data_IF_122308721169
#
_entry.id   IF_122308721169
#
_cell.length_a   1.000
_cell.length_b   1.000
_cell.length_c   1.000
_cell.angle_alpha   90.00
_cell.angle_beta   90.00
_cell.angle_gamma   90.00
#
_symmetry.space_group_name_H-M   'P 1'
#
loop_
_entity.id
_entity.type
_entity.pdbx_description
1 polymer ?
#
# COMPACT_ATOMS: atom_id res chain seq x y z
N UNK A 1 6.53 -15.63 -17.60
CA UNK A 1 5.59 -15.12 -16.86
C UNK A 1 4.93 -13.78 -17.79
N UNK A 2 3.54 -13.65 -18.15
CA UNK A 2 2.75 -13.14 -18.66
C UNK A 2 3.02 -11.53 -17.41
N UNK A 3 2.35 -11.86 -16.66
CA UNK A 3 2.00 -11.12 -15.59
C UNK A 3 3.39 -10.80 -14.29
N UNK A 4 4.13 -9.60 -13.44
CA UNK A 4 4.55 -9.61 -12.60
C UNK A 4 4.09 -10.64 -10.86
N UNK A 5 5.50 -10.56 -10.51
CA UNK A 5 5.52 -11.85 -9.41
C UNK A 5 4.31 -11.44 -8.51
N UNK A 6 4.11 -10.06 -8.08
CA UNK A 6 3.13 -9.09 -7.09
C UNK A 6 1.68 -9.17 -7.55
N UNK A 7 1.62 -9.74 -8.93
CA UNK A 7 -0.02 -10.01 -9.63
C UNK A 7 0.01 -11.80 -9.64
N UNK A 8 0.48 -12.68 -9.35
CA UNK A 8 0.87 -14.08 -9.22
C UNK A 8 -0.65 -14.64 -9.04
N UNK A 9 -1.30 -14.11 -8.37
CA UNK A 9 -2.78 -14.27 -8.27
C UNK A 9 -3.87 -14.32 -9.09
N UNK A 10 -3.45 -13.10 -10.38
CA UNK A 10 -4.52 -13.08 -11.30
C UNK A 10 -4.56 -14.44 -12.19
N UNK A 11 -5.03 -14.67 -12.56
CA UNK A 11 -5.65 -15.65 -13.26
C UNK A 11 -6.38 -15.53 -14.76
N UNK A 12 -6.32 -15.61 -15.48
CA UNK A 12 -7.22 -15.52 -16.93
C UNK A 12 -6.31 -16.31 -18.02
N UNK A 13 -7.02 -15.53 -19.71
CA UNK A 13 -6.50 -16.44 -20.56
C UNK A 13 -6.26 -15.21 -21.12
N UNK A 14 -5.45 -14.91 -22.51
CA UNK A 14 -5.13 -13.79 -23.37
C UNK A 14 -5.36 -14.33 -24.85
N UNK A 15 -6.12 -14.09 -25.26
CA UNK A 15 -6.91 -14.86 -26.63
C UNK A 15 -5.98 -13.26 -27.60
N UNK A 16 -5.40 -13.51 -28.30
CA UNK A 16 -4.97 -12.37 -29.48
C UNK A 16 -4.59 -13.49 -31.09
N UNK A 17 -5.20 -12.82 -32.35
CA UNK A 17 -4.81 -13.72 -33.51
C UNK A 17 -3.08 -13.26 -34.25
N UNK A 18 -3.01 -11.83 -32.97
CA UNK A 18 -1.65 -10.99 -33.75
C UNK A 18 -0.30 -12.03 -32.88
N UNK A 19 -0.64 -12.84 -31.99
CA UNK A 19 0.74 -13.73 -31.31
C UNK A 19 1.50 -14.19 -32.44
N UNK A 20 2.66 -13.99 -32.59
CA UNK A 20 3.09 -15.26 -33.50
C UNK A 20 3.12 -16.46 -32.34
N UNK A 21 2.29 -17.70 -33.26
CA UNK A 21 2.64 -19.04 -32.92
C UNK A 21 4.07 -19.65 -33.07
N UNK A 22 5.22 -19.43 -32.38
CA UNK A 22 6.41 -20.10 -32.35
C UNK A 22 5.89 -21.36 -32.10
N UNK A 23 6.10 -22.52 -32.41
CA UNK A 23 5.92 -23.92 -32.42
C UNK A 23 7.00 -24.69 -31.69
N UNK A 24 7.92 -23.63 -31.08
CA UNK A 24 8.87 -24.16 -30.34
C UNK A 24 8.14 -23.87 -28.81
N UNK A 25 7.76 -24.28 -27.95
CA UNK A 25 7.25 -24.64 -26.71
C UNK A 25 8.22 -23.54 -25.67
N UNK A 26 9.24 -22.66 -26.51
CA UNK A 26 10.36 -22.18 -25.81
C UNK A 26 9.75 -20.58 -26.07
N UNK A 27 9.52 -19.76 -25.22
CA UNK A 27 9.48 -18.05 -25.02
C UNK A 27 8.87 -17.58 -25.49
N UNK A 28 7.54 -17.25 -25.17
CA UNK A 28 7.28 -15.73 -25.71
C UNK A 28 8.50 -15.27 -26.04
N UNK A 29 9.03 -14.78 -26.83
CA UNK A 29 10.53 -13.72 -26.66
C UNK A 29 10.05 -12.63 -27.01
N UNK A 30 10.39 -11.89 -25.92
CA UNK A 30 10.47 -10.20 -25.87
C UNK A 30 10.05 -9.54 -26.86
N UNK A 31 8.73 -9.74 -27.71
CA UNK A 31 9.01 -9.05 -29.11
C UNK A 31 7.97 -7.62 -28.04
N UNK A 32 8.09 -6.42 -28.94
CA UNK A 32 7.14 -5.46 -29.00
C UNK A 32 5.65 -5.70 -28.42
N UNK A 33 4.92 -6.56 -28.86
CA UNK A 33 3.77 -6.71 -28.96
C UNK A 33 3.57 -7.46 -27.62
N UNK A 34 4.66 -8.25 -27.44
CA UNK A 34 4.74 -9.10 -26.23
C UNK A 34 4.40 -8.03 -24.84
N UNK A 35 5.23 -6.97 -25.01
CA UNK A 35 5.49 -6.12 -24.17
C UNK A 35 3.85 -5.41 -24.07
N UNK A 36 3.54 -5.00 -24.95
CA UNK A 36 2.30 -4.22 -25.31
C UNK A 36 1.11 -4.79 -24.07
N UNK A 37 1.05 -6.04 -24.40
CA UNK A 37 0.14 -7.37 -24.15
C UNK A 37 0.07 -7.01 -22.76
N UNK A 38 1.32 -7.24 -22.04
CA UNK A 38 1.91 -7.22 -20.73
C UNK A 38 1.45 -6.55 -19.97
N UNK A 39 1.64 -4.95 -20.26
CA UNK A 39 0.99 -3.57 -19.69
C UNK A 39 0.11 -3.51 -19.88
N UNK A 40 -0.94 -3.84 -20.76
CA UNK A 40 -2.67 -3.93 -21.09
C UNK A 40 -2.92 -4.34 -19.98
N UNK A 41 -2.56 -6.07 -19.41
CA UNK A 41 -3.07 -6.74 -18.80
C UNK A 41 -3.01 -6.53 -17.34
N UNK A 42 -1.62 -6.36 -17.28
CA UNK A 42 -1.07 -5.43 -15.91
C UNK A 42 -2.27 -4.11 -15.48
N UNK A 43 -1.95 -3.05 -16.46
CA UNK A 43 -2.94 -2.04 -16.30
C UNK A 43 -4.72 -2.83 -16.18
N UNK A 44 -5.00 -3.77 -16.86
CA UNK A 44 -6.19 -4.27 -16.63
C UNK A 44 -6.82 -4.53 -15.48
N UNK A 45 -5.73 -5.26 -14.75
CA UNK A 45 -5.58 -6.15 -13.25
C UNK A 45 -5.99 -5.26 -12.42
N UNK A 46 -4.81 -3.91 -12.38
CA UNK A 46 -4.93 -3.24 -11.39
C UNK A 46 -6.32 -2.42 -11.59
N UNK A 47 -6.98 -1.70 -12.75
CA UNK A 47 -8.21 -1.26 -12.52
C UNK A 47 -9.39 -2.07 -12.08
N UNK A 48 -9.52 -3.37 -12.24
CA UNK A 48 -9.98 -3.98 -11.58
C UNK A 48 -10.28 -4.18 -10.17
N UNK A 49 -8.92 -4.17 -10.00
CA UNK A 49 -8.60 -4.41 -8.26
C UNK A 49 -9.15 -3.05 -7.58
N UNK A 50 -8.94 -2.22 -8.33
CA UNK A 50 -9.32 -0.70 -7.88
C UNK A 50 -10.72 -0.58 -7.91
N UNK A 51 -11.73 -0.82 -8.82
CA UNK A 51 -12.81 -0.82 -8.95
C UNK A 51 -13.85 -1.88 -7.65
N UNK A 52 -13.15 -2.66 -7.81
CA UNK A 52 -13.35 -3.59 -6.41
C UNK A 52 -13.59 -2.88 -5.31
N UNK A 53 -12.20 -2.50 -4.94
CA UNK A 53 -11.77 -1.59 -3.52
C UNK A 53 -12.65 -0.56 -3.33
N UNK A 54 -13.04 0.43 -4.61
CA UNK A 54 -14.04 1.28 -4.66
C UNK A 54 -15.65 1.16 -4.68
N UNK A 55 -16.59 -0.05 -5.32
CA UNK A 55 -17.80 -0.31 -5.38
C UNK A 55 -17.93 -1.90 -4.78
N UNK A 56 -17.16 -2.58 -3.85
CA UNK A 56 -17.13 -3.38 -3.02
C UNK A 56 -16.27 -3.89 -1.86
N UNK A 57 -16.36 -2.69 -0.72
CA UNK A 57 -15.13 -2.25 -0.09
C UNK A 57 -14.81 -3.53 0.84
N UNK A 58 -16.06 -4.56 1.46
CA UNK A 58 -15.99 -6.37 2.37
C UNK A 58 -15.34 -6.67 1.42
N UNK A 59 -15.88 -6.92 0.02
CA UNK A 59 -15.21 -7.94 -0.82
C UNK A 59 -13.47 -7.87 -1.12
N UNK A 60 -13.44 -6.07 -0.93
CA UNK A 60 -11.87 -5.81 -0.93
C UNK A 60 -11.19 -5.99 0.77
N UNK A 61 -11.93 -6.13 1.62
CA UNK A 61 -11.17 -6.55 2.64
C UNK A 61 -10.97 -7.69 2.69
N UNK A 62 -11.58 -8.87 2.16
CA UNK A 62 -11.55 -10.12 1.94
C UNK A 62 -10.15 -10.67 0.78
N UNK A 63 -10.09 -9.63 0.25
CA UNK A 63 -9.23 -9.55 -1.15
C UNK A 63 -7.67 -9.43 -0.20
N UNK A 64 -7.76 -7.97 0.28
CA UNK A 64 -6.75 -8.01 1.23
C UNK A 64 -6.26 -8.87 2.24
N UNK A 65 -7.24 -9.17 2.94
CA UNK A 65 -6.43 -10.38 3.68
C UNK A 65 -5.86 -11.69 3.19
N UNK A 66 -6.36 -12.08 2.25
CA UNK A 66 -5.62 -12.85 1.06
C UNK A 66 -4.45 -12.56 0.02
N UNK A 67 -4.17 -11.41 -0.25
CA UNK A 67 -3.58 -10.83 -1.44
C UNK A 67 -2.74 -9.83 -0.70
N UNK A 68 -3.04 -9.18 0.16
CA UNK A 68 -2.29 -7.58 0.69
C UNK A 68 -1.21 -7.98 0.27
N UNK A 69 -0.45 -8.91 1.84
CA UNK A 69 1.27 -8.46 1.50
C UNK A 69 1.61 -8.79 0.03
N UNK A 70 1.26 -9.72 -0.76
CA UNK A 70 1.63 -9.85 -2.11
C UNK A 70 1.98 -8.43 -2.96
N UNK A 71 0.18 -7.74 -2.87
CA UNK A 71 -0.01 -6.47 -3.39
C UNK A 71 1.19 -5.50 -3.22
N UNK A 72 1.33 -5.65 -1.99
CA UNK A 72 2.86 -4.65 -1.23
C UNK A 72 3.99 -4.61 -2.49
N UNK A 73 4.14 -5.93 -2.38
CA UNK A 73 5.68 -6.54 -3.42
C UNK A 73 5.87 -5.25 -4.92
N UNK A 74 3.95 -4.71 -4.91
CA UNK A 74 4.36 -4.00 -6.57
C UNK A 74 4.54 -2.49 -6.10
N UNK A 75 4.88 -2.42 -5.17
CA UNK A 75 5.38 -0.71 -4.78
C UNK A 75 6.37 -0.74 -5.10
N UNK A 76 7.48 -1.80 -4.84
CA UNK A 76 8.75 -2.32 -5.30
C UNK A 76 9.36 -2.53 -6.49
N UNK A 77 8.78 -3.51 -6.96
CA UNK A 77 8.75 -4.39 -8.53
C UNK A 77 8.20 -3.49 -9.20
N UNK A 78 7.03 -2.78 -9.42
CA UNK A 78 6.55 -1.98 -10.77
C UNK A 78 6.51 -0.60 -10.28
N UNK A 79 7.85 0.16 -10.31
CA UNK A 79 7.93 1.69 -9.93
C UNK A 79 7.12 2.16 -10.93
N UNK A 80 6.67 1.87 -12.53
CA UNK A 80 5.94 2.50 -13.08
C UNK A 80 4.04 2.65 -13.39
N UNK A 81 4.12 1.53 -12.32
CA UNK A 81 2.44 1.34 -11.53
C UNK A 81 2.35 1.82 -10.72
N UNK A 82 3.38 2.01 -9.63
CA UNK A 82 3.17 2.63 -7.95
C UNK A 82 2.50 3.56 -7.59
N UNK A 83 1.80 4.54 -8.87
CA UNK A 83 0.74 5.31 -8.64
C UNK A 83 -0.77 4.69 -8.36
N UNK A 84 -0.74 4.04 -9.45
CA UNK A 84 -1.90 2.96 -9.73
C UNK A 84 -2.25 1.41 -8.51
N UNK A 85 -0.85 1.49 -8.15
CA UNK A 85 -0.84 0.21 -6.30
C UNK A 85 -1.10 0.63 -5.50
N UNK A 86 -0.43 2.03 -5.12
CA UNK A 86 -0.20 2.60 -3.71
C UNK A 86 -1.69 3.24 -3.09
N UNK A 87 -2.76 3.22 -3.56
CA UNK A 87 -4.04 3.55 -3.60
C UNK A 87 -4.79 2.13 -3.03
N UNK A 88 -4.34 1.96 -3.52
CA UNK A 88 -4.88 0.04 -2.89
C UNK A 88 -4.30 0.06 -1.93
N UNK A 89 -3.61 0.13 -1.37
CA UNK A 89 -2.62 -0.32 0.05
C UNK A 89 -3.94 -0.48 1.32
N UNK A 90 -3.79 -1.41 1.94
CA UNK A 90 -4.77 -1.28 3.45
C UNK A 90 -3.37 -1.55 4.52
N UNK A 91 -3.58 -0.57 5.57
CA UNK A 91 -3.26 -0.69 6.94
C UNK A 91 -4.40 -0.80 7.93
N UNK A 92 -3.33 -1.40 9.20
CA UNK A 92 -3.55 -0.99 10.50
C UNK A 92 -3.40 0.14 10.89
N UNK A 93 -3.83 0.99 12.00
CA UNK A 93 -3.47 2.11 12.53
C UNK A 93 -4.41 2.48 13.31
N UNK A 94 -3.50 3.46 14.02
CA UNK A 94 -4.02 3.87 16.21
C UNK A 94 -5.28 4.48 15.82
N UNK A 95 -5.92 5.12 14.71
CA UNK A 95 -7.26 4.96 14.45
C UNK A 95 -8.18 3.98 14.01
N UNK A 96 -8.22 2.75 13.70
CA UNK A 96 -8.50 2.06 12.82
C UNK A 96 -9.24 1.00 13.75
N UNK A 97 -9.15 -0.29 12.99
CA UNK A 97 -10.01 -1.18 13.97
C UNK A 97 -9.11 -2.26 14.63
N UNK A 98 -8.67 -2.20 15.60
CA UNK A 98 -7.49 -3.00 16.15
C UNK A 98 -5.87 -3.59 15.26
N UNK A 99 -6.20 -4.89 14.28
CA UNK A 99 -5.38 -5.67 13.61
C UNK A 99 -5.80 -5.34 12.06
N UNK A 100 -6.75 -5.05 11.90
CA UNK A 100 -8.01 -5.04 10.58
C UNK A 100 -6.85 -4.31 10.04
N UNK A 101 -6.58 -4.04 8.77
CA UNK A 101 -6.10 -3.30 7.64
C UNK A 101 -6.79 -3.46 6.89
N UNK A 102 -7.77 -1.82 7.07
CA UNK A 102 -8.99 -1.50 6.77
C UNK A 102 -8.10 -0.14 6.71
N UNK A 103 -7.41 0.75 6.67
CA UNK A 103 -7.17 2.21 6.47
C UNK A 103 -6.55 2.00 5.06
N UNK A 104 -6.91 2.82 4.06
CA UNK A 104 -5.54 3.63 3.14
C UNK A 104 -5.22 4.92 3.77
N UNK A 105 -4.27 5.04 2.22
CA UNK A 105 -3.46 6.28 2.65
C UNK A 105 -4.61 7.41 1.84
N UNK A 106 -5.58 7.61 1.66
CA UNK A 106 -6.69 8.85 1.31
C UNK A 106 -7.34 8.71 2.43
N UNK A 107 -7.95 7.73 2.93
CA UNK A 107 -8.15 8.02 4.14
C UNK A 107 -7.72 8.08 5.36
N UNK A 108 -6.35 8.30 5.63
CA UNK A 108 -5.24 8.55 6.63
C UNK A 108 -5.12 10.26 6.50
N UNK A 109 -4.77 10.64 5.18
CA UNK A 109 -4.98 11.90 4.68
C UNK A 109 -5.83 12.95 4.88
N UNK A 110 -7.06 12.19 5.18
CA UNK A 110 -8.74 13.07 4.94
C UNK A 110 -8.61 13.39 6.47
N UNK A 111 -7.71 12.55 7.41
CA UNK A 111 -8.12 12.50 8.69
C UNK A 111 -6.66 13.24 9.38
N UNK A 112 -5.76 13.50 8.95
CA UNK A 112 -4.82 14.71 9.06
C UNK A 112 -5.32 15.73 9.77
N UNK A 113 -4.72 16.12 11.38
CA UNK A 113 -5.36 17.72 11.42
C UNK A 113 -4.09 18.40 10.72
N UNK A 114 -4.57 19.72 10.97
CA UNK A 114 -4.03 21.15 10.58
C UNK A 114 -2.95 21.24 10.75
N UNK A 115 -1.47 21.06 9.86
CA UNK A 115 -0.06 21.82 10.28
C UNK A 115 0.59 20.12 10.15
N UNK A 116 -0.10 19.24 10.04
CA UNK A 116 0.22 17.71 9.95
C UNK A 116 0.67 18.08 8.40
N UNK A 117 2.23 17.57 8.08
CA UNK A 117 2.99 17.35 6.73
C UNK A 117 3.19 15.88 6.08
N UNK A 118 3.30 15.16 7.47
CA UNK A 118 3.89 13.91 6.58
C UNK A 118 3.25 12.63 7.23
N UNK A 119 2.92 11.43 6.47
CA UNK A 119 2.44 10.47 6.95
C UNK A 119 3.12 9.49 8.07
N UNK A 120 2.43 9.32 9.32
CA UNK A 120 3.72 8.22 10.19
C UNK A 120 3.09 7.08 10.23
N UNK A 121 4.45 6.34 9.87
CA UNK A 121 4.31 5.11 10.49
C UNK A 121 5.08 4.27 11.29
N UNK A 122 5.12 3.17 11.52
CA UNK A 122 5.90 2.11 12.83
C UNK A 122 5.82 0.79 11.96
N UNK A 123 6.87 0.13 11.85
CA UNK A 123 7.16 -1.05 11.37
C UNK A 123 7.58 -1.91 12.90
N UNK A 124 6.91 -2.97 12.58
CA UNK A 124 7.41 -4.42 13.43
C UNK A 124 6.94 -5.62 13.44
N UNK A 125 7.46 -6.47 14.13
CA UNK A 125 7.43 -8.02 13.96
C UNK A 125 6.27 -8.52 13.92
N UNK A 126 5.38 -8.03 14.71
CA UNK A 126 3.92 -8.27 14.78
C UNK A 126 2.93 -7.22 15.34
N UNK A 127 1.47 -6.89 14.92
CA UNK A 127 0.67 -5.77 15.21
C UNK A 127 0.99 -5.57 16.91
N UNK A 128 0.55 -6.60 18.20
CA UNK A 128 1.03 -6.07 18.91
C UNK A 128 2.04 -5.50 19.48
N UNK A 129 3.53 -5.52 18.97
CA UNK A 129 4.43 -5.05 19.20
C UNK A 129 4.29 -3.58 18.40
N UNK A 130 3.97 -3.38 17.24
CA UNK A 130 3.04 -1.93 16.60
C UNK A 130 2.72 -1.18 17.52
N UNK A 131 1.07 -1.84 17.99
CA UNK A 131 0.53 -0.87 18.63
C UNK A 131 0.94 -0.33 20.25
N UNK A 132 1.76 -1.39 20.42
CA UNK A 132 2.37 -1.09 22.13
C UNK A 132 3.47 -0.63 22.17
N UNK A 133 4.16 0.44 20.97
CA UNK A 133 4.96 1.04 21.23
C UNK A 133 5.17 2.06 21.59
N UNK A 134 6.44 2.56 22.64
CA UNK A 134 6.54 3.58 23.31
C UNK A 134 6.66 4.76 22.49
N UNK A 135 7.02 4.64 21.12
CA UNK A 135 7.27 5.90 20.26
C UNK A 135 6.14 6.22 20.24
N UNK A 136 4.60 5.69 20.07
CA UNK A 136 3.37 6.15 19.75
C UNK A 136 2.47 6.73 20.69
N UNK A 137 3.09 7.44 22.21
CA UNK A 137 2.85 8.06 22.87
C UNK A 137 2.48 9.47 23.07
N UNK A 138 3.50 10.09 22.06
CA UNK A 138 3.16 11.64 21.86
C UNK A 138 2.78 11.63 20.80
N UNK A 139 2.50 10.42 19.67
CA UNK A 139 1.48 11.31 18.33
C UNK A 139 -0.04 10.58 19.13
N UNK A 140 -0.33 9.62 20.13
CA UNK A 140 -1.86 9.52 20.81
C UNK A 140 -2.48 10.76 21.39
N UNK A 141 -1.50 11.55 22.26
CA UNK A 141 -1.29 12.60 23.13
C UNK A 141 -1.95 13.42 22.07
N UNK A 142 -1.36 14.03 21.29
CA UNK A 142 -1.77 15.13 20.07
C UNK A 142 -2.55 14.44 19.21
N UNK A 143 -3.11 13.36 19.00
CA UNK A 143 -4.43 12.86 18.42
C UNK A 143 -3.98 12.66 17.16
N UNK A 144 -2.77 12.37 16.59
CA UNK A 144 -1.75 12.10 15.73
C UNK A 144 -1.92 10.69 15.19
N UNK A 145 -2.54 10.08 14.01
CA UNK A 145 -2.42 9.08 13.35
C UNK A 145 -1.16 8.36 13.30
N UNK A 146 -1.11 7.12 13.22
CA UNK A 146 -0.10 6.38 13.41
C UNK A 146 -0.08 4.78 12.19
N UNK A 147 0.05 4.77 11.25
CA UNK A 147 -0.15 3.43 10.39
C UNK A 147 0.40 2.31 10.54
N UNK A 148 0.35 1.39 11.38
CA UNK A 148 0.63 0.07 12.29
C UNK A 148 1.22 -0.91 10.63
N UNK A 149 2.45 -1.10 10.64
CA UNK A 149 3.15 -2.02 9.51
C UNK A 149 3.70 -3.41 10.34
N UNK A 150 3.01 -4.45 10.16
CA UNK A 150 3.59 -5.78 10.74
C UNK A 150 3.64 -6.60 9.55
N UNK A 151 3.58 -6.57 8.71
CA UNK A 151 3.70 -7.49 7.10
C UNK A 151 5.35 -7.77 7.03
N UNK A 152 5.55 -8.83 6.75
CA UNK A 152 7.14 -8.96 6.56
C UNK A 152 7.93 -7.99 5.42
N UNK A 153 6.35 -7.66 4.46
CA UNK A 153 6.86 -7.21 3.23
C UNK A 153 7.32 -5.84 3.85
N UNK A 154 6.78 -5.13 4.66
CA UNK A 154 6.09 -3.90 5.26
C UNK A 154 7.80 -3.01 5.31
N UNK A 155 8.97 -3.56 5.38
CA UNK A 155 10.42 -2.96 5.98
C UNK A 155 10.95 -2.77 4.93
N UNK A 156 11.18 -4.04 3.76
CA UNK A 156 10.99 -4.07 2.63
C UNK A 156 10.39 -2.90 1.69
N UNK A 157 9.14 -2.84 1.43
CA UNK A 157 8.58 -1.90 0.90
C UNK A 157 8.41 -0.25 1.67
N UNK A 158 9.28 -0.38 2.85
CA UNK A 158 9.12 1.44 3.14
C UNK A 158 10.48 1.69 2.97
N UNK A 159 11.42 0.94 2.90
CA UNK A 159 12.88 1.60 2.66
C UNK A 159 12.93 2.47 0.79
N UNK A 160 11.43 1.88 -0.42
CA UNK A 160 11.26 2.66 -1.26
C UNK A 160 10.30 3.27 -1.50
N UNK A 161 9.35 3.39 -0.80
CA UNK A 161 8.14 3.85 -0.44
C UNK A 161 8.15 5.20 0.60
N UNK A 162 8.50 6.28 -0.06
CA UNK A 162 9.16 7.39 0.65
C UNK A 162 8.04 8.60 0.61
N UNK A 163 7.00 8.69 -0.26
CA UNK A 163 6.45 9.86 -0.56
C UNK A 163 4.82 9.38 -1.14
N UNK A 164 3.54 9.62 -0.91
CA UNK A 164 2.24 9.53 -1.41
C UNK A 164 1.71 10.54 -1.18
N UNK A 165 1.20 11.45 -2.76
CA UNK A 165 0.58 12.60 -3.13
C UNK A 165 0.74 13.94 -1.87
N UNK A 166 2.57 13.96 -2.38
CA UNK A 166 3.69 15.11 -2.32
C UNK A 166 3.80 15.10 -0.27
N UNK A 167 3.52 14.00 0.12
CA UNK A 167 3.46 14.14 1.56
C UNK A 167 4.63 12.80 1.58
N UNK A 168 5.79 13.04 3.04
CA UNK A 168 6.47 12.43 3.22
C UNK A 168 5.85 11.30 4.06
N UNK A 169 6.39 10.01 3.72
CA UNK A 169 6.16 8.84 4.42
C UNK A 169 7.38 8.75 5.78
N UNK A 170 6.96 9.39 7.05
CA UNK A 170 8.09 8.77 8.04
C UNK A 170 7.99 7.87 9.26
N UNK A 171 8.64 7.33 9.55
CA UNK A 171 8.98 5.95 10.79
C UNK A 171 8.97 7.22 12.17
N UNK A 172 7.76 6.44 13.08
CA UNK A 172 8.20 7.19 14.38
C UNK A 172 8.90 6.60 15.06
N UNK A 173 9.77 5.45 14.68
CA UNK A 173 10.95 5.09 15.74
C UNK A 173 12.40 5.39 14.65
N UNK A 174 12.36 5.84 14.28
CA UNK A 174 14.11 6.73 13.47
C UNK A 174 13.12 8.25 13.24
N UNK A 175 14.59 8.79 13.86
CA UNK A 175 14.82 10.12 13.85
C UNK A 175 14.12 11.04 14.77
N UNK A 176 14.46 12.33 15.31
CA UNK A 176 13.55 13.14 15.54
C UNK A 176 13.00 13.99 14.49
N UNK A 177 11.41 13.47 15.28
CA UNK A 177 9.79 13.79 14.74
C UNK A 177 9.96 15.42 15.23
N UNK A 178 10.06 16.49 14.62
CA UNK A 178 9.72 17.88 14.76
C UNK A 178 8.02 17.33 14.79
N UNK A 179 7.07 17.80 16.09
CA UNK A 179 6.13 18.18 16.04
C UNK A 179 5.45 19.25 16.44
N UNK A 180 6.19 20.11 16.39
CA UNK A 180 6.36 21.53 17.10
C UNK A 180 5.47 22.71 16.51
N UNK A 181 5.44 22.21 15.24
CA UNK A 181 4.08 22.90 14.34
C UNK A 181 2.80 22.18 14.48
N UNK A 182 2.74 20.63 15.17
CA UNK A 182 0.98 20.69 15.45
C UNK A 182 0.61 20.95 16.53
N UNK A 183 -0.06 21.76 16.79
CA UNK A 183 0.00 22.61 18.24
C UNK A 183 -1.12 21.09 19.00
N UNK A 184 -1.25 21.47 20.37
CA UNK A 184 -1.64 20.43 21.18
C UNK A 184 -3.47 20.73 20.66
N UNK A 185 -4.00 19.58 20.21
CA UNK A 185 -5.12 20.53 19.62
C UNK A 185 -5.95 20.29 21.48
N UNK A 186 -6.70 21.38 21.47
CA UNK A 186 -7.32 21.61 22.91
C UNK A 186 -7.67 20.50 23.51
N UNK A 187 -7.46 20.20 24.52
CA UNK A 187 -7.29 19.61 25.93
C UNK A 187 -9.31 20.28 26.31
N UNK A 188 -9.92 19.59 25.62
CA UNK A 188 -11.26 20.03 26.17
C UNK A 188 -11.17 19.53 27.80
N UNK A 189 -11.28 21.07 28.38
CA UNK A 189 -11.38 21.03 29.56
C UNK A 189 -13.03 20.17 30.30
N UNK A 190 -12.80 20.17 31.32
CA UNK A 190 -13.86 19.12 31.74
C UNK A 190 -15.36 19.69 31.64
#
# INVERSE_FOLDING_TARGET
>A
ALLPHYLRFVRGVVDSDDLPLNVSRELLQENELSGKIRSAVIRRSLDLIAKVAQDEPEKYATFWNEFGAVLKEGVVEDFGNRERITPLLRFASTKGDGAKQLVDLDAYIARMPAGQEAIFYITAENHRAAANSPHLEVFRQRGIEVLLLSDRVDEWMMAYFHEYQGKPLKSVAKGDIDLGALSQADAAEP
#
